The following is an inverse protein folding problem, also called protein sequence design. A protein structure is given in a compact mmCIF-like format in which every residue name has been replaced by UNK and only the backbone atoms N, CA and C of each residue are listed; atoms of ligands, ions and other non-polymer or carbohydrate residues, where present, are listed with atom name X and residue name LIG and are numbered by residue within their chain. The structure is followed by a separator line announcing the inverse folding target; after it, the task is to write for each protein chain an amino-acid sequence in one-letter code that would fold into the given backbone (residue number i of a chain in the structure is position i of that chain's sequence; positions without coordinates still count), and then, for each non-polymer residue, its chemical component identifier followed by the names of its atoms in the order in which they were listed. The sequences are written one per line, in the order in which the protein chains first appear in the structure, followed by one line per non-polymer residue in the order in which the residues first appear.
data_IF_137440895100
#
_entry.id   IF_137440895100
#
_cell.length_a   1.000
_cell.length_b   1.000
_cell.length_c   1.000
_cell.angle_alpha   90.00
_cell.angle_beta   90.00
_cell.angle_gamma   90.00
#
_symmetry.space_group_name_H-M   'P 1'
#
loop_
_entity.id
_entity.type
_entity.pdbx_description
1 polymer ?
#
# COMPACT_ATOMS: atom_id res chain seq x y z
N UNK A 1 20.95 -3.74 11.56
CA UNK A 1 19.42 -3.86 11.27
C UNK A 1 19.17 -3.31 9.92
N UNK A 2 18.46 -3.37 9.40
CA UNK A 2 18.26 -3.18 7.89
C UNK A 2 16.76 -2.45 7.90
N UNK A 3 16.26 -2.31 7.26
CA UNK A 3 15.01 -1.31 7.46
C UNK A 3 14.47 -0.80 5.88
N UNK A 4 12.75 -1.11 5.87
CA UNK A 4 11.52 -0.99 5.16
C UNK A 4 10.89 -0.35 5.63
N UNK A 5 10.43 1.04 5.54
CA UNK A 5 9.28 1.65 5.45
C UNK A 5 8.09 1.94 4.58
N UNK A 6 6.95 1.32 4.62
CA UNK A 6 6.60 1.74 3.78
C UNK A 6 5.27 3.11 3.98
N UNK A 7 5.68 4.42 3.27
CA UNK A 7 5.39 5.51 3.83
C UNK A 7 3.75 5.78 3.09
N UNK A 8 2.58 5.50 3.37
CA UNK A 8 1.68 5.31 2.74
C UNK A 8 0.67 6.55 3.03
N UNK A 9 1.16 7.52 2.92
CA UNK A 9 0.34 8.89 3.86
C UNK A 9 -0.41 9.93 2.74
N UNK A 10 -0.46 8.98 1.91
CA UNK A 10 -1.69 10.14 0.78
C UNK A 10 -2.78 9.11 1.01
N UNK A 11 -4.02 9.60 1.23
CA UNK A 11 -5.08 8.81 1.66
C UNK A 11 -6.29 9.17 1.57
N UNK A 12 -7.55 8.76 1.29
CA UNK A 12 -8.60 9.11 0.65
C UNK A 12 -9.90 7.72 0.70
N UNK A 13 -11.00 8.07 0.24
CA UNK A 13 -11.75 7.06 -0.05
C UNK A 13 -12.26 7.44 -1.63
N UNK A 14 -12.72 6.09 -2.01
CA UNK A 14 -13.24 5.97 -3.56
C UNK A 14 -14.00 6.61 -3.76
N UNK A 15 -15.02 7.89 -2.75
CA UNK A 15 -16.53 8.24 -3.22
C UNK A 15 -16.31 9.25 -4.42
N UNK A 16 -15.46 10.16 -4.86
CA UNK A 16 -15.23 10.85 -6.03
C UNK A 16 -15.10 10.60 -7.40
N UNK A 17 -15.04 8.85 -7.50
CA UNK A 17 -14.74 8.02 -8.31
C UNK A 17 -16.34 7.83 -9.13
N UNK A 18 -17.23 8.01 -8.63
CA UNK A 18 -18.86 7.67 -9.26
C UNK A 18 -19.02 9.54 -9.85
N UNK A 19 -19.26 9.19 -11.15
CA UNK A 19 -19.39 10.35 -11.29
C UNK A 19 -21.03 11.03 -10.82
N UNK A 20 -21.01 12.30 -10.13
CA UNK A 20 -22.34 13.06 -9.67
C UNK A 20 -23.64 12.65 -11.06
N UNK A 21 -24.69 12.31 -10.54
CA UNK A 21 -25.72 12.40 -11.32
C UNK A 21 -26.21 14.02 -11.79
N UNK A 22 -26.56 14.73 -12.61
CA UNK A 22 -27.12 15.78 -12.85
C UNK A 22 -28.33 15.89 -13.49
N UNK A 23 -29.00 16.91 -13.57
CA UNK A 23 -30.09 17.23 -14.39
C UNK A 23 -30.31 16.59 -15.78
N UNK A 24 -31.55 16.19 -16.21
CA UNK A 24 -31.60 15.87 -17.29
C UNK A 24 -31.23 14.42 -17.94
N UNK A 25 -30.39 13.36 -16.90
CA UNK A 25 -29.84 12.27 -17.06
C UNK A 25 -28.14 12.44 -18.09
N UNK A 26 -27.72 13.26 -17.68
CA UNK A 26 -26.24 13.48 -17.76
C UNK A 26 -25.00 13.15 -16.35
N UNK A 27 -24.07 12.61 -16.56
CA UNK A 27 -22.95 12.66 -16.00
C UNK A 27 -22.16 13.85 -15.77
N UNK A 28 -21.66 14.20 -14.41
CA UNK A 28 -20.88 14.96 -13.72
C UNK A 28 -19.41 14.57 -14.31
N UNK A 29 -18.07 15.33 -13.80
CA UNK A 29 -17.03 14.96 -13.73
C UNK A 29 -16.49 13.60 -12.32
N UNK A 30 -16.32 12.21 -12.53
CA UNK A 30 -15.69 11.66 -11.61
C UNK A 30 -13.96 12.29 -11.24
N UNK A 31 -13.80 11.87 -10.18
CA UNK A 31 -12.56 12.28 -10.06
C UNK A 31 -11.50 11.48 -9.10
N UNK A 32 -10.15 11.08 -9.45
CA UNK A 32 -9.51 10.73 -8.75
C UNK A 32 -9.35 11.48 -7.38
N UNK A 33 -8.57 10.50 -6.25
CA UNK A 33 -8.31 11.07 -5.18
C UNK A 33 -6.60 11.97 -5.97
N UNK A 34 -6.45 13.02 -4.98
CA UNK A 34 -5.25 13.70 -5.48
C UNK A 34 -3.77 12.98 -5.22
N UNK A 35 -3.01 13.67 -6.39
CA UNK A 35 -1.22 13.12 -5.66
C UNK A 35 -1.33 11.61 -6.10
N UNK A 36 -2.10 11.12 -7.03
CA UNK A 36 -1.81 9.40 -7.39
C UNK A 36 -0.94 9.52 -8.48
N UNK A 37 -0.75 10.52 -8.89
CA UNK A 37 0.24 10.61 -10.01
C UNK A 37 1.24 10.46 -9.84
N UNK A 38 1.68 9.25 -9.78
CA UNK A 38 3.34 8.82 -8.96
C UNK A 38 3.36 7.10 -9.37
N UNK A 39 4.69 6.43 -9.00
CA UNK A 39 5.11 5.32 -8.94
C UNK A 39 4.70 4.73 -7.29
N UNK A 40 4.23 3.81 -7.14
CA UNK A 40 4.14 3.04 -5.89
C UNK A 40 3.21 2.48 -5.23
N UNK A 41 2.96 1.74 -4.04
CA UNK A 41 2.32 1.00 -3.69
C UNK A 41 1.01 1.46 -2.77
N UNK A 42 0.16 0.86 -3.16
CA UNK A 42 -1.11 1.14 -2.26
C UNK A 42 -1.79 0.05 -2.16
N UNK A 43 -2.79 0.04 -1.05
CA UNK A 43 -3.62 -0.40 0.43
C UNK A 43 -5.06 0.10 -0.12
N UNK A 44 -5.88 -0.85 -1.02
CA UNK A 44 -7.28 -0.97 -0.70
C UNK A 44 -8.28 -1.76 0.32
N UNK A 45 -9.30 -1.29 0.67
CA UNK A 45 -10.05 -1.79 1.79
C UNK A 45 -11.18 -1.44 1.88
N UNK A 46 -12.18 -2.59 1.23
CA UNK A 46 -13.91 -2.47 1.19
C UNK A 46 -13.92 -2.76 2.65
N UNK A 47 -14.78 -2.18 3.44
CA UNK A 47 -14.94 -2.11 4.61
C UNK A 47 -16.26 -2.73 4.69
N UNK A 48 -16.99 -2.87 3.49
CA UNK A 48 -18.61 -3.68 3.51
C UNK A 48 -18.03 -5.21 3.68
N UNK A 49 -17.34 -5.41 2.52
CA UNK A 49 -16.71 -7.03 2.33
C UNK A 49 -15.26 -7.35 3.40
N UNK A 50 -14.88 -6.71 4.07
CA UNK A 50 -13.63 -6.88 4.15
C UNK A 50 -12.39 -7.47 3.09
N UNK A 51 -12.53 -7.14 2.36
CA UNK A 51 -11.50 -7.26 1.23
C UNK A 51 -10.60 -6.48 0.97
N UNK A 52 -9.13 -6.77 1.13
CA UNK A 52 -8.01 -5.93 1.19
C UNK A 52 -7.36 -6.52 -0.32
N UNK A 53 -7.15 -5.24 -1.23
CA UNK A 53 -6.42 -5.51 -2.05
C UNK A 53 -5.38 -4.82 -1.79
N UNK A 54 -4.12 -5.24 -2.46
CA UNK A 54 -2.38 -4.59 -1.91
C UNK A 54 -2.01 -4.80 -3.32
N UNK A 55 -1.42 -3.62 -3.84
CA UNK A 55 -0.21 -4.07 -5.32
C UNK A 55 0.30 -2.74 -5.36
N UNK A 56 1.00 -3.01 -6.39
CA UNK A 56 1.93 -1.63 -7.06
C UNK A 56 1.65 -1.43 -8.53
N UNK A 57 2.49 -0.10 -8.69
CA UNK A 57 2.04 0.20 -10.71
C UNK A 57 3.17 1.42 -10.36
N UNK A 58 3.37 1.34 -11.55
CA UNK A 58 4.34 2.53 -12.24
C UNK A 58 3.68 3.76 -12.61
N UNK A 59 2.49 3.69 -12.22
CA UNK A 59 1.70 5.06 -12.16
C UNK A 59 0.56 4.86 -11.85
N UNK A 60 0.67 4.96 -10.13
CA UNK A 60 -1.36 4.55 -9.59
C UNK A 60 -2.28 5.40 -10.50
N UNK A 61 -2.18 6.63 -10.76
CA UNK A 61 -3.24 7.51 -11.76
C UNK A 61 -3.80 6.67 -12.45
N UNK A 62 -2.75 6.39 -13.61
CA UNK A 62 -3.38 5.85 -14.40
C UNK A 62 -3.53 4.05 -14.64
N UNK A 63 -3.47 3.35 -13.53
CA UNK A 63 -3.92 2.35 -12.61
C UNK A 63 -5.77 2.70 -12.73
N UNK A 64 -6.05 3.58 -11.52
CA UNK A 64 -6.87 3.83 -11.05
C UNK A 64 -7.73 4.76 -12.37
N UNK A 65 -7.23 5.26 -13.00
CA UNK A 65 -8.09 6.38 -14.19
C UNK A 65 -8.76 4.53 -15.41
N UNK A 66 -7.85 3.66 -15.58
CA UNK A 66 -8.73 2.55 -16.44
C UNK A 66 -9.84 2.24 -15.65
N UNK A 67 -10.32 1.77 -14.34
CA UNK A 67 -11.18 1.91 -13.83
C UNK A 67 -12.38 2.55 -13.27
N UNK A 68 -12.39 3.87 -13.60
CA UNK A 68 -13.23 4.81 -13.33
C UNK A 68 -13.88 4.58 -14.26
N UNK A 69 -13.62 4.39 -15.65
CA UNK A 69 -14.58 4.05 -16.63
C UNK A 69 -15.54 2.67 -16.24
N UNK A 70 -15.10 1.85 -15.57
CA UNK A 70 -15.78 0.93 -15.33
C UNK A 70 -16.66 0.82 -13.83
N UNK A 71 -16.36 1.97 -13.27
CA UNK A 71 -17.60 2.36 -11.85
C UNK A 71 -18.59 2.67 -12.64
N UNK A 72 -18.22 3.81 -13.79
CA UNK A 72 -19.42 4.47 -14.04
C UNK A 72 -20.45 3.37 -14.65
N UNK A 73 -19.53 2.74 -15.49
CA UNK A 73 -20.33 1.22 -16.58
C UNK A 73 -21.32 0.87 -15.50
N UNK A 74 -20.53 0.04 -14.44
CA UNK A 74 -21.66 -0.80 -13.74
C UNK A 74 -22.49 0.28 -13.02
N UNK A 75 -22.57 1.52 -13.06
CA UNK A 75 -23.24 2.44 -11.96
C UNK A 75 -23.46 2.27 -10.30
N UNK A 76 -21.84 2.20 -9.92
CA UNK A 76 -21.74 2.70 -8.31
C UNK A 76 -22.04 3.88 -7.65
N UNK A 77 -22.65 3.80 -7.28
CA UNK A 77 -23.28 5.24 -6.59
C UNK A 77 -22.06 5.36 -5.47
N UNK A 78 -21.59 6.92 -5.13
CA UNK A 78 -20.51 7.48 -4.26
C UNK A 78 -20.60 7.14 -3.10
N UNK A 79 -22.19 6.88 -2.39
CA UNK A 79 -21.95 5.61 -1.08
C UNK A 79 -21.64 4.90 -0.81
N UNK A 80 -21.65 3.99 -1.90
CA UNK A 80 -20.90 2.05 -2.08
C UNK A 80 -19.18 2.85 -2.12
N UNK A 81 -19.13 3.61 -2.86
CA UNK A 81 -17.91 3.95 -3.12
C UNK A 81 -16.76 4.84 -1.98
N UNK A 82 -18.22 4.94 -1.33
CA UNK A 82 -17.76 5.71 0.42
C UNK A 82 -16.98 4.96 1.70
N UNK A 83 -17.37 3.67 0.91
CA UNK A 83 -16.97 2.38 1.82
C UNK A 83 -15.86 1.67 1.53
N UNK A 84 -15.23 2.52 0.72
CA UNK A 84 -13.86 1.71 -0.41
C UNK A 84 -12.91 2.85 0.14
N UNK A 85 -11.77 2.50 1.26
CA UNK A 85 -10.50 3.33 1.43
C UNK A 85 -9.16 2.82 0.77
N UNK A 86 -8.73 3.73 0.51
CA UNK A 86 -7.47 3.69 -0.08
C UNK A 86 -6.31 4.66 0.41
N UNK A 87 -4.91 4.15 0.51
CA UNK A 87 -3.94 5.02 1.12
C UNK A 87 -2.66 4.18 0.22
N UNK A 88 -2.06 5.17 0.09
CA UNK A 88 -0.82 4.84 -1.26
C UNK A 88 0.63 6.02 -0.76
N UNK A 89 1.68 5.35 -1.93
CA UNK A 89 3.21 6.02 -1.73
C UNK A 89 4.06 5.16 -1.81
N UNK A 90 5.38 5.11 -1.31
CA UNK A 90 6.57 4.69 -1.43
C UNK A 90 7.11 4.14 -0.42
N UNK A 91 7.53 2.52 -0.63
CA UNK A 91 8.63 2.22 0.40
C UNK A 91 9.95 2.91 0.30
N UNK A 92 10.71 3.10 1.44
CA UNK A 92 11.91 3.77 1.48
C UNK A 92 12.94 2.23 2.38
N UNK A 93 13.73 1.72 1.57
CA UNK A 93 14.80 0.88 2.21
C UNK A 93 16.36 1.54 2.38
N UNK A 94 16.96 0.46 3.78
CA UNK A 94 18.08 0.21 3.95
C UNK A 94 18.85 -0.69 4.62
N UNK A 95 19.97 -0.60 4.26
CA UNK A 95 20.98 -1.45 4.87
C UNK A 95 21.49 -1.50 6.50
N UNK A 96 21.81 -2.68 6.47
CA UNK A 96 21.45 -2.66 8.51
C UNK A 96 23.10 -2.01 8.54
N UNK A 97 23.24 -1.20 9.36
CA UNK A 97 24.31 -0.05 9.66
C UNK A 97 24.75 -0.53 11.81
N UNK A 98 25.66 -0.18 12.44
CA UNK A 98 26.29 -0.50 13.20
C UNK A 98 25.31 -0.05 14.14
N UNK A 99 24.93 -0.34 15.17
CA UNK A 99 23.19 0.27 15.78
C UNK A 99 23.43 1.52 17.08
N UNK A 100 22.56 1.96 17.24
CA UNK A 100 21.52 2.37 17.17
C UNK A 100 20.83 3.63 17.93
N UNK A 101 19.57 4.71 17.82
CA UNK A 101 18.69 4.07 18.48
C UNK A 101 17.15 3.89 17.87
N UNK A 102 15.96 3.24 17.93
CA UNK A 102 14.93 3.81 17.57
C UNK A 102 14.22 4.55 16.81
N UNK A 103 13.62 3.49 15.06
CA UNK A 103 12.95 3.94 14.16
C UNK A 103 12.01 4.63 14.80
N UNK A 104 12.31 5.83 14.02
CA UNK A 104 10.93 6.61 14.09
C UNK A 104 9.60 6.06 13.54
N UNK A 105 8.68 5.51 14.00
CA UNK A 105 7.61 4.51 13.19
C UNK A 105 7.20 5.86 12.36
N UNK A 106 6.99 6.89 12.64
CA UNK A 106 6.28 8.37 11.71
C UNK A 106 6.65 8.66 10.39
N UNK A 107 7.94 8.36 9.85
CA UNK A 107 9.00 8.78 8.90
C UNK A 107 10.06 7.89 8.45
N UNK A 108 10.10 8.06 7.31
CA UNK A 108 11.69 7.39 6.68
C UNK A 108 13.09 7.96 7.30
N UNK A 109 13.33 6.82 7.75
CA UNK A 109 15.37 6.87 8.28
C UNK A 109 15.92 7.71 7.54
N UNK A 110 16.89 9.01 8.15
CA UNK A 110 18.02 9.04 7.57
C UNK A 110 18.72 7.85 6.98
N UNK A 111 18.63 8.39 5.22
CA UNK A 111 20.16 7.93 4.73
C UNK A 111 19.11 6.25 3.86
N UNK A 112 17.74 6.19 4.30
CA UNK A 112 16.87 5.47 3.48
C UNK A 112 16.62 5.64 2.29
N UNK A 113 16.68 5.11 0.90
CA UNK A 113 16.36 5.33 -0.56
C UNK A 113 14.91 5.14 -0.66
N UNK A 114 14.35 5.87 -1.48
CA UNK A 114 12.83 5.79 -2.05
C UNK A 114 12.85 4.76 -3.45
N UNK A 115 11.92 3.55 -2.77
CA UNK A 115 11.92 2.48 -3.69
C UNK A 115 10.37 2.38 -4.86
N UNK A 116 10.64 3.06 -6.03
CA UNK A 116 9.18 2.61 -6.74
C UNK A 116 9.55 1.95 -7.70
N UNK A 117 8.17 1.05 -7.96
CA UNK A 117 7.96 0.42 -9.26
C UNK A 117 8.07 0.64 -10.32
N UNK A 118 8.72 -0.15 -11.64
CA UNK A 118 8.45 0.28 -12.53
C UNK A 118 7.99 -0.59 -13.24
N UNK A 119 7.45 -0.56 -14.46
CA UNK A 119 6.27 -1.13 -15.47
C UNK A 119 7.08 -2.64 -15.80
N UNK A 120 6.24 -3.42 -15.54
CA UNK A 120 6.53 -4.83 -15.96
C UNK A 120 7.84 -5.28 -15.55
N UNK A 121 8.04 -5.01 -13.93
CA UNK A 121 8.94 -5.64 -13.16
C UNK A 121 8.68 -5.67 -11.87
N UNK A 122 9.20 -7.10 -10.86
CA UNK A 122 9.28 -7.03 -9.59
C UNK A 122 9.37 -6.04 -8.88
N UNK A 123 8.43 -5.26 -7.82
CA UNK A 123 8.86 -4.51 -6.92
C UNK A 123 9.73 -4.89 -5.91
N UNK A 124 10.92 -5.19 -6.00
CA UNK A 124 11.99 -5.42 -5.39
C UNK A 124 13.09 -4.31 -4.57
N UNK A 125 13.76 -4.77 -3.69
CA UNK A 125 14.72 -4.18 -3.10
C UNK A 125 16.33 -4.54 -2.70
N UNK A 126 17.89 -4.67 -2.88
CA UNK A 126 18.49 -4.89 -2.30
C UNK A 126 18.78 -4.61 -0.75
N UNK A 127 18.83 -5.51 0.01
CA UNK A 127 19.03 -5.33 1.71
C UNK A 127 19.90 -6.16 1.76
N UNK A 128 21.32 -6.02 2.75
CA UNK A 128 22.49 -6.27 3.07
C UNK A 128 23.10 -7.69 1.81
N UNK A 129 22.33 -7.09 0.62
CA UNK A 129 23.24 -8.41 -0.78
C UNK A 129 22.06 -9.18 -0.91
N UNK A 130 20.93 -9.03 -0.26
CA UNK A 130 19.45 -10.16 -0.38
C UNK A 130 18.79 -9.31 -0.98
N UNK A 131 17.90 -9.90 -2.45
CA UNK A 131 16.84 -9.26 -3.32
C UNK A 131 15.91 -9.47 -2.28
N UNK A 132 14.96 -8.47 -1.86
CA UNK A 132 13.85 -8.69 -1.10
C UNK A 132 12.40 -8.26 -2.45
N UNK A 133 11.37 -9.26 -2.10
CA UNK A 133 9.72 -8.58 -2.94
C UNK A 133 9.52 -8.07 -1.74
N UNK A 134 8.94 -6.73 -2.20
CA UNK A 134 8.79 -5.57 -1.35
C UNK A 134 6.81 -5.47 -1.47
N UNK A 135 6.82 -6.13 -2.48
CA UNK A 135 5.01 -5.91 -2.72
C UNK A 135 4.52 -7.77 -1.17
N UNK A 136 5.41 -8.58 -1.98
CA UNK A 136 4.85 -9.97 -0.75
C UNK A 136 5.45 -9.81 0.98
N UNK A 137 6.75 -8.60 1.10
CA UNK A 137 7.02 -8.52 2.27
C UNK A 137 5.51 -7.46 3.16
N UNK A 138 5.02 -6.73 2.15
CA UNK A 138 3.62 -5.85 2.77
C UNK A 138 2.43 -6.78 2.80
N UNK A 139 2.32 -7.37 2.13
CA UNK A 139 1.06 -8.74 1.75
C UNK A 139 1.13 -9.77 3.40
N UNK A 140 2.51 -9.88 3.61
CA UNK A 140 2.59 -10.94 4.72
C UNK A 140 2.43 -10.03 6.13
N UNK A 141 2.80 -8.58 6.48
CA UNK A 141 2.81 -7.60 7.01
C UNK A 141 1.72 -7.58 7.44
N UNK A 142 0.42 -6.99 6.60
CA UNK A 142 -0.63 -6.81 6.82
C UNK A 142 -1.21 -7.97 7.07
N UNK A 143 -1.28 -9.39 6.22
CA UNK A 143 -1.70 -10.78 7.05
C UNK A 143 -1.38 -11.01 8.22
N UNK A 144 -0.08 -10.90 8.96
CA UNK A 144 0.11 -11.91 10.09
C UNK A 144 0.31 -10.97 11.19
N UNK A 145 0.69 -9.63 11.24
CA UNK A 145 1.17 -8.33 12.12
C UNK A 145 0.00 -7.78 12.40
N UNK A 146 -0.83 -7.40 11.51
CA UNK A 146 -2.48 -6.71 11.62
C UNK A 146 -3.46 -7.25 11.46
N UNK A 147 -3.08 -8.66 12.00
CA UNK A 147 -4.47 -9.56 12.37
C UNK A 147 -5.53 -9.35 10.92
N UNK A 148 -5.33 -8.67 9.67
CA UNK A 148 -6.54 -7.88 9.72
C UNK A 148 -7.51 -8.50 8.56
N UNK A 149 -7.36 -10.11 8.80
CA UNK A 149 -8.30 -11.19 8.09
C UNK A 149 -8.42 -10.49 6.64
N UNK A 150 -9.58 -10.98 5.98
CA UNK A 150 -10.15 -10.89 4.62
C UNK A 150 -9.33 -11.73 3.62
N UNK A 151 -10.18 -11.19 2.37
CA UNK A 151 -9.27 -11.79 1.10
C UNK A 151 -8.00 -10.67 0.79
N UNK A 152 -7.03 -11.07 0.43
CA UNK A 152 -5.72 -10.09 0.00
C UNK A 152 -5.92 -10.95 -1.43
N UNK A 153 -5.59 -10.24 -2.88
CA UNK A 153 -6.45 -10.23 -3.94
C UNK A 153 -5.10 -10.99 -4.71
N UNK A 154 -3.79 -10.60 -4.32
CA UNK A 154 -2.53 -11.44 -4.92
C UNK A 154 -2.39 -13.12 -4.44
N UNK A 155 -3.14 -13.70 -4.90
CA UNK A 155 -3.33 -15.15 -4.61
C UNK A 155 -1.49 -15.56 -5.03
N UNK A 156 -1.36 -15.41 -5.54
CA UNK A 156 0.24 -15.51 -5.67
C UNK A 156 1.64 -15.82 -4.55
N UNK A 157 1.11 -14.29 -3.80
CA UNK A 157 1.71 -13.96 -2.57
C UNK A 157 1.55 -14.31 -1.25
N UNK A 158 0.66 -15.71 -0.96
CA UNK A 158 -0.08 -15.43 0.01
C UNK A 158 0.85 -16.42 0.65
N UNK A 159 1.59 -16.92 0.23
CA UNK A 159 2.71 -17.74 0.88
C UNK A 159 3.24 -17.09 1.68
N UNK A 160 4.16 -18.05 2.87
CA UNK A 160 5.23 -18.01 3.94
C UNK A 160 6.02 -17.23 3.09
N UNK A 161 6.84 -15.46 3.79
CA UNK A 161 7.85 -15.16 3.18
C UNK A 161 8.87 -14.90 4.03
N UNK A 162 9.85 -15.95 3.91
CA UNK A 162 11.36 -15.89 5.09
C UNK A 162 12.59 -14.93 4.28
N UNK A 163 13.03 -14.22 5.82
CA UNK A 163 13.73 -13.33 5.77
C UNK A 163 14.82 -14.04 5.11
N UNK A 164 15.94 -13.37 4.24
CA UNK A 164 16.81 -13.90 3.47
C UNK A 164 17.81 -13.40 3.43
N UNK A 165 17.66 -12.02 4.23
CA UNK A 165 18.91 -11.20 4.71
C UNK A 165 19.88 -12.67 6.13
N UNK A 166 21.26 -12.08 6.25
CA UNK A 166 21.70 -12.72 7.49
C UNK A 166 21.70 -11.80 8.69
N UNK A 167 20.55 -10.80 8.54
CA UNK A 167 20.42 -9.02 9.48
C UNK A 167 18.63 -9.68 9.90
N UNK A 168 18.11 -9.12 11.09
CA UNK A 168 17.11 -8.29 11.49
C UNK A 168 16.54 -7.12 10.45
N UNK A 169 14.92 -7.12 9.79
CA UNK A 169 15.17 -6.14 9.30
C UNK A 169 13.63 -5.63 9.86
N UNK A 170 13.75 -4.30 10.47
CA UNK A 170 12.55 -3.95 10.51
C UNK A 170 12.03 -2.62 9.84
N UNK A 171 10.40 -3.43 10.13
CA UNK A 171 9.51 -3.58 8.81
C UNK A 171 8.32 -2.51 9.53
N UNK A 172 7.91 -1.10 8.51
CA UNK A 172 7.30 -0.37 9.38
C UNK A 172 6.30 0.05 7.85
N UNK A 173 4.81 0.41 8.42
CA UNK A 173 3.92 0.47 7.69
C UNK A 173 2.83 1.70 8.47
N UNK A 174 3.33 2.92 7.42
CA UNK A 174 2.28 3.98 7.64
C UNK A 174 1.14 4.28 6.60
N UNK A 175 -0.21 4.42 7.57
CA UNK A 175 -1.27 4.76 6.44
C UNK A 175 -1.66 6.37 7.28
N UNK A 176 -2.62 6.47 6.10
CA UNK A 176 -4.07 7.88 6.46
C UNK A 176 -5.26 7.36 6.79
N UNK A 177 -5.79 8.47 6.52
CA UNK A 177 -7.11 8.20 7.53
C UNK A 177 -8.29 7.37 6.69
N UNK A 178 -7.92 7.15 5.25
CA UNK A 178 -8.83 6.74 3.90
C UNK A 178 -10.34 7.15 4.07
N UNK A 179 -9.97 8.71 3.93
CA UNK A 179 -11.38 9.36 4.08
C UNK A 179 -11.93 9.53 4.99
N UNK A 180 -11.55 8.88 6.15
CA UNK A 180 -12.34 9.14 7.29
C UNK A 180 -12.58 7.65 8.06
N UNK A 181 -12.34 6.30 7.57
CA UNK A 181 -12.54 5.00 7.42
C UNK A 181 -11.61 4.44 8.19
N UNK A 182 -10.53 4.71 8.75
CA UNK A 182 -9.66 4.54 9.44
C UNK A 182 -9.22 5.45 10.17
N UNK A 183 -8.41 5.31 11.27
CA UNK A 183 -7.00 6.28 12.28
C UNK A 183 -6.06 6.13 11.09
N UNK A 184 -5.99 6.95 11.02
CA UNK A 184 -4.15 7.56 10.41
C UNK A 184 -3.33 6.69 11.66
N UNK A 185 -2.73 5.71 11.39
CA UNK A 185 -1.47 5.29 12.42
C UNK A 185 -0.41 4.48 11.12
N UNK A 186 0.43 4.01 12.99
CA UNK A 186 2.22 3.84 12.08
C UNK A 186 1.94 2.46 12.93
N UNK A 187 2.56 0.97 12.52
CA UNK A 187 2.96 0.07 12.99
C UNK A 187 4.45 0.00 12.57
N UNK A 188 5.08 -1.01 13.52
CA UNK A 188 6.91 -1.61 13.28
C UNK A 188 6.81 -2.43 13.91
N UNK A 189 7.66 -3.23 13.37
CA UNK A 189 7.89 -4.79 13.47
C UNK A 189 9.03 -5.66 12.94
N UNK A 190 9.47 -6.09 14.17
CA UNK A 190 11.06 -6.79 13.71
C UNK A 190 10.90 -8.29 12.57
N UNK A 191 11.78 -7.79 11.81
CA UNK A 191 11.81 -9.67 10.90
C UNK A 191 12.89 -10.25 11.01
N UNK A 192 13.15 -10.98 11.84
CA UNK A 192 14.30 -11.58 11.89
C UNK A 192 14.95 -12.54 11.06
N UNK A 193 16.47 -12.71 11.23
CA UNK A 193 16.78 -13.20 9.83
C UNK A 193 16.49 -14.83 10.15
N UNK A 194 16.40 -15.36 8.82
CA UNK A 194 15.69 -17.05 8.41
C UNK A 194 14.62 -16.93 8.87
N UNK A 195 13.22 -16.13 9.59
CA UNK A 195 12.17 -15.85 9.86
C UNK A 195 11.07 -15.77 9.28
N UNK A 196 9.91 -16.61 8.50
CA UNK A 196 8.86 -16.62 8.12
C UNK A 196 7.72 -15.93 8.86
N UNK A 197 7.25 -14.77 7.46
CA UNK A 197 5.85 -13.89 8.10
C UNK A 197 4.93 -14.86 7.19
#
# INVERSE_FOLDING_TARGET
MGYIFYALNNSANCAGMAPPALAGGAFGVAALPLAMNMAGTYIIVNTMTNNRYIGIAANIQNRFQTRLATVTEMGFGPAILANIGVTWGVAHCRNTLPAPPLVPAAAPVPGSIPIAPAAGAPYTAIIDGAVINLEHLLIRLILTQLGAGGTVSNNLMVGPYVNPTPNPITVALQWGAMGGLFAANTMQVIWGAGVAW
#
